data_IF_277187773052
#
_entry.id   IF_277187773052
#
_cell.length_a   1.000
_cell.length_b   1.000
_cell.length_c   1.000
_cell.angle_alpha   90.00
_cell.angle_beta   90.00
_cell.angle_gamma   90.00
#
_symmetry.space_group_name_H-M   'P 1'
#
loop_
_entity.id
_entity.type
_entity.pdbx_description
1 polymer ?
#
# COMPACT_ATOMS: atom_id res chain seq x y z
N UNK A 1 -57.04 -15.65 27.03
CA UNK A 1 -55.91 -14.43 27.52
C UNK A 1 -54.62 -15.42 27.46
N UNK A 2 -54.27 -15.08 26.09
CA UNK A 2 -52.33 -16.02 25.82
C UNK A 2 -51.58 -14.87 26.23
N UNK A 3 -50.79 -15.48 27.01
CA UNK A 3 -49.14 -15.46 27.84
C UNK A 3 -48.40 -15.06 26.63
N UNK A 4 -47.94 -13.63 26.62
CA UNK A 4 -46.55 -13.26 25.70
C UNK A 4 -45.53 -13.92 26.03
N UNK A 5 -44.89 -14.34 25.00
CA UNK A 5 -43.66 -15.26 25.05
C UNK A 5 -42.79 -13.76 25.23
N UNK A 6 -42.37 -13.88 26.89
CA UNK A 6 -40.71 -12.58 26.77
C UNK A 6 -39.87 -13.36 25.88
N UNK A 7 -39.58 -12.16 24.67
CA UNK A 7 -37.95 -12.84 23.99
C UNK A 7 -37.06 -12.30 24.52
N UNK A 8 -37.24 -13.06 25.82
CA UNK A 8 -35.90 -12.91 26.30
C UNK A 8 -35.02 -13.51 25.95
N UNK A 9 -33.65 -12.65 25.38
CA UNK A 9 -32.03 -13.43 25.41
C UNK A 9 -31.75 -14.04 24.30
N UNK A 10 -31.39 -13.85 23.04
CA UNK A 10 -30.45 -14.28 22.46
C UNK A 10 -29.38 -13.45 22.80
N UNK A 11 -28.40 -13.97 24.19
CA UNK A 11 -27.43 -13.75 24.27
C UNK A 11 -26.96 -14.46 22.99
N UNK A 12 -26.50 -13.71 21.98
CA UNK A 12 -25.00 -13.96 20.85
C UNK A 12 -24.00 -14.46 21.38
N UNK A 13 -23.39 -15.49 22.02
CA UNK A 13 -22.58 -15.42 22.61
C UNK A 13 -20.92 -14.72 21.69
N UNK A 14 -20.95 -13.36 22.20
CA UNK A 14 -20.03 -12.57 21.22
C UNK A 14 -18.46 -13.24 21.06
N UNK A 15 -17.85 -12.76 20.27
CA UNK A 15 -16.66 -12.84 20.22
C UNK A 15 -15.51 -12.67 21.26
N UNK A 16 -15.00 -13.26 21.93
CA UNK A 16 -14.10 -12.67 23.02
C UNK A 16 -13.48 -11.27 23.25
N UNK A 17 -13.87 -10.81 22.01
CA UNK A 17 -12.73 -9.20 21.82
C UNK A 17 -14.24 -8.76 21.70
N UNK A 18 -14.23 -7.14 22.32
CA UNK A 18 -14.64 -5.93 22.03
C UNK A 18 -14.51 -5.62 20.74
N UNK A 19 -16.54 -5.44 19.81
CA UNK A 19 -16.78 -4.94 18.92
C UNK A 19 -15.73 -3.64 18.00
N UNK A 20 -15.36 -3.00 19.20
CA UNK A 20 -14.39 -1.93 18.50
C UNK A 20 -13.07 -2.43 17.98
N UNK A 21 -12.78 -3.45 18.48
CA UNK A 21 -11.12 -3.30 18.43
C UNK A 21 -11.17 -4.65 16.84
N UNK A 22 -12.33 -5.08 16.49
CA UNK A 22 -12.26 -6.25 15.14
C UNK A 22 -12.25 -5.26 13.62
N UNK A 23 -12.34 -4.45 13.87
CA UNK A 23 -11.63 -3.75 12.69
C UNK A 23 -10.03 -3.44 12.49
N UNK A 24 -9.69 -3.15 14.00
CA UNK A 24 -8.25 -2.75 14.16
C UNK A 24 -7.52 -4.17 13.89
N UNK A 25 -7.92 -5.01 15.07
CA UNK A 25 -7.81 -6.54 14.27
C UNK A 25 -7.54 -6.63 12.35
N UNK A 26 -8.74 -6.42 12.23
CA UNK A 26 -8.66 -6.63 10.52
C UNK A 26 -7.78 -5.91 9.73
N UNK A 27 -7.18 -4.71 10.14
CA UNK A 27 -6.16 -4.21 9.69
C UNK A 27 -5.08 -4.40 9.78
N UNK A 28 -4.54 -5.01 11.04
CA UNK A 28 -3.32 -5.51 11.77
C UNK A 28 -3.21 -6.98 11.15
N UNK A 29 -3.98 -8.13 10.53
CA UNK A 29 -3.93 -9.48 10.39
C UNK A 29 -3.63 -8.63 8.59
N UNK A 30 -4.27 -7.52 8.05
CA UNK A 30 -3.44 -7.36 6.27
C UNK A 30 -2.07 -6.94 6.61
N UNK A 31 -2.07 -6.26 7.35
CA UNK A 31 -0.44 -5.84 7.24
C UNK A 31 -0.05 -7.48 7.92
N UNK A 32 0.11 -7.85 9.05
CA UNK A 32 0.37 -9.20 9.07
C UNK A 32 0.71 -9.86 7.67
N UNK A 33 -0.21 -9.97 7.17
CA UNK A 33 -0.40 -10.81 5.82
C UNK A 33 0.67 -10.63 4.41
N UNK A 34 0.80 -8.96 4.45
CA UNK A 34 1.78 -8.23 3.41
C UNK A 34 3.71 -8.73 3.84
N UNK A 35 3.52 -8.76 5.74
CA UNK A 35 4.84 -8.52 6.22
C UNK A 35 5.22 -10.39 5.51
N UNK A 36 4.29 -11.59 6.21
CA UNK A 36 4.21 -12.52 5.90
C UNK A 36 5.02 -12.95 4.37
N UNK A 37 3.90 -12.85 3.42
CA UNK A 37 3.90 -13.32 2.08
C UNK A 37 5.49 -12.49 1.51
N UNK A 38 5.53 -11.22 1.90
CA UNK A 38 6.84 -10.58 1.54
C UNK A 38 7.78 -10.75 1.96
N UNK A 39 8.07 -11.39 3.35
CA UNK A 39 9.08 -11.71 4.03
C UNK A 39 10.71 -11.23 3.05
N UNK A 40 11.05 -12.38 2.78
CA UNK A 40 12.05 -12.37 1.34
C UNK A 40 12.61 -10.94 1.17
N UNK A 41 11.59 -9.95 0.53
CA UNK A 41 11.75 -8.65 -0.18
C UNK A 41 11.91 -7.80 1.25
N UNK A 42 11.21 -7.34 2.23
CA UNK A 42 11.45 -6.85 3.38
C UNK A 42 12.70 -7.28 4.49
N UNK A 43 13.32 -8.47 4.49
CA UNK A 43 14.18 -8.49 5.32
C UNK A 43 15.62 -9.46 4.60
N UNK A 44 15.43 -9.49 3.60
CA UNK A 44 16.66 -10.84 2.65
C UNK A 44 16.91 -9.24 1.47
N UNK A 45 16.52 -8.54 1.13
CA UNK A 45 17.20 -8.02 0.05
C UNK A 45 16.94 -8.31 -1.04
N UNK A 46 15.87 -9.21 -0.80
CA UNK A 46 15.01 -9.40 -2.45
C UNK A 46 13.93 -8.29 -3.04
N UNK A 47 14.18 -8.50 -4.63
CA UNK A 47 13.73 -7.63 -5.37
C UNK A 47 12.51 -8.16 -6.43
N UNK A 48 11.67 -7.41 -7.19
CA UNK A 48 11.11 -8.22 -7.80
C UNK A 48 11.43 -8.08 -9.36
N UNK A 49 12.37 -9.57 -9.78
CA UNK A 49 12.87 -9.75 -11.12
C UNK A 49 11.85 -9.38 -12.41
N UNK A 50 11.64 -7.79 -12.72
CA UNK A 50 10.78 -8.23 -14.16
C UNK A 50 12.07 -6.92 -14.80
N UNK A 51 11.80 -7.11 -16.50
CA UNK A 51 12.70 -6.61 -17.17
C UNK A 51 12.94 -5.01 -17.10
N UNK A 52 11.39 -4.38 -17.20
CA UNK A 52 11.13 -3.24 -16.71
C UNK A 52 12.08 -2.47 -15.37
N UNK A 53 11.95 -3.42 -14.19
CA UNK A 53 12.60 -3.18 -13.28
C UNK A 53 13.99 -2.67 -13.35
N UNK A 54 14.94 -3.87 -13.95
CA UNK A 54 16.74 -3.32 -14.48
C UNK A 54 16.26 -2.29 -15.04
N UNK A 55 15.76 -2.72 -16.51
CA UNK A 55 16.10 -1.30 -17.48
C UNK A 55 15.81 0.03 -16.54
N UNK A 56 15.08 0.62 -15.96
CA UNK A 56 14.75 1.64 -15.06
C UNK A 56 16.15 1.95 -14.09
N UNK A 57 16.88 1.08 -13.80
CA UNK A 57 18.26 1.56 -13.30
C UNK A 57 18.92 2.23 -13.93
N UNK A 58 19.42 2.50 -15.11
CA UNK A 58 19.98 2.52 -16.32
C UNK A 58 19.69 4.85 -16.25
N UNK A 59 18.75 5.00 -15.54
CA UNK A 59 18.52 5.95 -15.09
C UNK A 59 19.23 6.88 -13.60
N UNK A 60 19.38 6.14 -12.99
CA UNK A 60 20.00 6.52 -11.58
C UNK A 60 21.14 7.40 -11.54
N UNK A 61 22.44 7.34 -12.26
CA UNK A 61 22.95 8.54 -12.87
C UNK A 61 23.03 9.57 -12.92
N UNK A 62 21.77 9.69 -14.20
CA UNK A 62 21.23 11.12 -14.19
C UNK A 62 20.41 11.23 -13.47
N UNK A 63 19.53 10.78 -12.63
CA UNK A 63 19.19 11.73 -11.48
C UNK A 63 20.13 11.61 -10.48
N UNK A 64 20.75 11.55 -10.23
CA UNK A 64 22.00 11.69 -9.01
C UNK A 64 22.84 13.08 -9.47
N UNK A 65 23.25 12.75 -11.28
CA UNK A 65 23.52 13.70 -11.49
C UNK A 65 22.78 15.29 -11.59
N UNK A 66 21.96 15.11 -11.82
CA UNK A 66 20.35 16.24 -12.08
C UNK A 66 20.68 16.72 -10.85
N UNK A 67 19.99 15.67 -9.55
CA UNK A 67 20.58 16.51 -8.29
C UNK A 67 21.42 16.76 -7.54
N UNK A 68 22.76 16.47 -8.08
CA UNK A 68 23.85 17.08 -7.48
C UNK A 68 24.00 18.78 -8.25
N UNK A 69 22.93 19.18 -9.00
CA UNK A 69 23.57 19.99 -10.04
C UNK A 69 22.28 20.92 -9.35
N UNK A 70 21.28 20.62 -8.57
CA UNK A 70 19.94 21.30 -8.33
C UNK A 70 18.90 21.29 -10.08
N UNK A 71 18.99 20.87 -10.53
CA UNK A 71 18.08 21.10 -11.62
C UNK A 71 17.42 19.55 -11.66
N UNK A 72 16.22 20.29 -11.83
CA UNK A 72 14.79 19.29 -12.24
C UNK A 72 14.48 19.00 -13.35
N UNK A 73 15.28 17.81 -13.64
CA UNK A 73 15.19 17.37 -14.92
C UNK A 73 14.10 17.43 -15.76
N UNK A 74 14.14 17.84 -17.20
CA UNK A 74 13.38 18.20 -18.04
C UNK A 74 13.10 16.69 -18.57
N UNK A 75 12.27 16.92 -19.77
CA UNK A 75 11.56 15.93 -20.77
C UNK A 75 13.30 15.52 -21.78
N UNK A 76 13.36 14.39 -21.65
CA UNK A 76 14.97 13.86 -22.87
C UNK A 76 14.30 13.65 -24.14
N UNK A 77 14.95 14.37 -25.34
CA UNK A 77 14.64 14.54 -26.37
C UNK A 77 15.58 13.40 -27.56
N UNK A 78 16.08 12.46 -26.82
CA UNK A 78 16.89 10.90 -27.80
C UNK A 78 15.53 9.75 -28.16
N UNK A 79 16.10 9.54 -29.44
CA UNK A 79 15.18 8.47 -29.30
C UNK A 79 14.87 7.49 -28.47
N UNK A 80 13.74 7.07 -28.55
CA UNK A 80 13.31 6.24 -27.51
C UNK A 80 12.46 6.73 -26.13
N UNK A 81 12.90 8.42 -26.22
CA UNK A 81 12.03 8.93 -25.17
C UNK A 81 10.95 9.46 -25.56
N UNK A 82 10.15 9.09 -26.29
CA UNK A 82 8.93 9.90 -27.47
C UNK A 82 7.33 9.47 -27.16
N UNK A 83 7.08 9.95 -26.09
CA UNK A 83 5.85 10.68 -26.18
C UNK A 83 5.29 11.89 -25.38
N UNK A 84 4.64 12.86 -25.79
CA UNK A 84 4.94 14.23 -25.57
C UNK A 84 3.74 14.22 -24.09
N UNK A 85 4.30 13.78 -22.95
CA UNK A 85 3.68 13.63 -21.88
C UNK A 85 5.05 13.45 -20.70
N UNK A 86 4.74 14.29 -20.19
CA UNK A 86 6.43 14.15 -18.86
C UNK A 86 7.63 13.78 -19.37
N UNK A 87 8.77 13.61 -18.91
CA UNK A 87 9.73 12.86 -19.42
C UNK A 87 9.48 11.38 -18.86
N UNK A 88 8.03 10.85 -19.68
CA UNK A 88 7.77 9.44 -20.35
C UNK A 88 8.44 8.51 -19.13
N UNK A 89 7.88 8.30 -17.67
CA UNK A 89 7.78 7.65 -16.94
C UNK A 89 9.61 7.08 -16.91
N UNK A 90 10.54 7.88 -17.03
CA UNK A 90 11.85 7.41 -17.36
C UNK A 90 12.51 7.50 -15.94
N UNK A 91 12.28 8.19 -15.10
CA UNK A 91 12.27 8.45 -13.78
C UNK A 91 11.66 9.68 -13.01
N UNK A 92 10.92 8.77 -11.86
CA UNK A 92 10.77 10.13 -11.02
C UNK A 92 11.31 11.07 -10.30
N UNK A 93 11.42 12.52 -10.64
CA UNK A 93 12.47 13.34 -9.44
C UNK A 93 11.61 13.69 -8.52
N UNK A 94 11.76 14.17 -7.44
CA UNK A 94 11.30 14.98 -6.85
C UNK A 94 10.71 15.91 -6.90
N UNK A 95 9.53 16.83 -6.79
CA UNK A 95 8.69 17.47 -7.37
C UNK A 95 8.65 18.42 -6.07
N UNK A 96 9.47 19.26 -6.11
CA UNK A 96 9.07 20.25 -4.73
C UNK A 96 7.59 21.25 -4.93
N UNK A 97 7.58 21.25 -5.86
CA UNK A 97 6.15 22.13 -6.42
C UNK A 97 5.04 21.26 -6.05
N UNK A 98 4.99 19.63 -6.03
CA UNK A 98 3.89 19.04 -5.51
C UNK A 98 3.66 18.59 -4.33
N UNK A 99 3.03 19.35 -3.76
CA UNK A 99 2.30 19.07 -2.21
C UNK A 99 1.82 17.77 -1.96
N UNK A 100 1.41 17.66 -2.88
CA UNK A 100 0.58 16.07 -2.56
C UNK A 100 1.67 14.73 -2.71
N UNK A 101 2.19 14.81 -4.17
CA UNK A 101 3.26 13.85 -3.93
C UNK A 101 4.62 14.12 -2.38
N UNK A 102 4.43 15.40 -2.05
CA UNK A 102 5.34 15.61 -1.35
C UNK A 102 4.95 14.88 0.09
N UNK A 103 3.69 14.75 0.36
CA UNK A 103 2.93 14.58 1.60
C UNK A 103 2.87 12.87 1.41
N UNK A 104 2.41 12.14 -0.09
CA UNK A 104 2.10 10.80 0.37
C UNK A 104 4.10 10.34 -0.16
N UNK A 105 4.42 10.80 -0.47
CA UNK A 105 6.00 10.14 0.00
C UNK A 105 6.48 10.29 1.27
N UNK A 106 5.86 11.12 1.99
CA UNK A 106 6.52 11.07 3.57
C UNK A 106 5.82 10.30 4.27
N UNK A 107 4.57 10.06 4.25
CA UNK A 107 3.15 9.06 4.75
C UNK A 107 4.25 7.60 4.28
N UNK A 108 4.46 7.72 3.25
CA UNK A 108 5.11 6.41 2.39
C UNK A 108 6.27 5.84 3.13
N UNK A 109 7.17 6.46 2.88
CA UNK A 109 8.70 6.63 3.37
C UNK A 109 8.55 6.20 4.88
N UNK A 110 8.10 6.99 5.92
CA UNK A 110 7.82 6.52 7.15
C UNK A 110 7.02 5.31 7.44
N UNK A 111 6.04 4.67 6.90
CA UNK A 111 5.65 3.24 6.65
C UNK A 111 6.29 2.44 6.41
N UNK A 112 7.20 2.54 6.02
CA UNK A 112 8.36 1.81 5.11
C UNK A 112 8.90 1.53 6.09
N UNK A 113 10.20 2.66 6.80
CA UNK A 113 10.71 2.50 7.78
C UNK A 113 10.18 2.11 9.43
N UNK A 114 9.11 2.26 9.38
CA UNK A 114 8.33 1.70 11.00
C UNK A 114 7.77 0.15 10.51
N UNK A 115 7.34 -0.50 9.22
CA UNK A 115 6.79 -1.86 8.97
C UNK A 115 7.64 -2.62 8.14
N UNK A 116 8.58 -1.94 7.19
CA UNK A 116 8.90 -2.73 6.04
C UNK A 116 10.42 -2.93 5.68
N UNK A 117 10.98 -2.68 7.28
CA UNK A 117 12.62 -2.45 7.28
C UNK A 117 13.23 -1.65 6.20
N UNK A 118 12.29 -0.55 6.21
CA UNK A 118 12.88 0.68 4.60
C UNK A 118 13.34 -0.40 3.80
N UNK A 119 12.94 -1.19 3.01
CA UNK A 119 13.09 -2.17 1.79
C UNK A 119 12.88 -1.58 0.33
N UNK A 120 13.65 -1.17 -0.89
CA UNK A 120 13.55 -0.38 -1.67
C UNK A 120 12.01 -0.32 -2.69
N UNK A 121 11.60 -1.51 -2.51
CA UNK A 121 10.36 -1.77 -2.86
C UNK A 121 9.03 -1.56 -1.66
N UNK A 122 9.84 -0.91 -0.53
CA UNK A 122 8.65 -1.02 0.34
C UNK A 122 7.34 0.34 -0.01
N UNK A 123 7.65 1.08 -0.65
CA UNK A 123 6.63 1.76 -1.48
C UNK A 123 5.35 1.19 -2.22
N UNK A 124 5.51 -0.12 -2.81
CA UNK A 124 4.88 -1.05 -3.71
C UNK A 124 3.98 -2.15 -2.23
N UNK A 125 4.72 -2.39 -1.23
CA UNK A 125 3.77 -2.65 -0.39
C UNK A 125 3.01 -1.65 0.58
N UNK A 126 3.07 -0.81 0.78
CA UNK A 126 2.39 0.47 1.33
C UNK A 126 0.93 0.36 0.59
N UNK A 127 1.26 0.41 -1.03
CA UNK A 127 -0.17 0.61 -1.95
C UNK A 127 -0.92 -0.54 -1.55
N UNK A 128 -0.30 -1.45 -1.91
CA UNK A 128 -1.32 -3.55 -1.23
C UNK A 128 -2.08 -3.02 0.34
N UNK A 129 -0.96 -2.75 0.67
CA UNK A 129 -1.63 -2.46 2.28
C UNK A 129 -2.92 -1.05 1.99
N UNK A 130 -2.92 -0.04 1.50
CA UNK A 130 -3.63 0.89 1.44
C UNK A 130 -4.60 0.33 0.62
N UNK A 131 -5.13 -1.06 -0.42
CA UNK A 131 -5.62 -1.71 -1.35
C UNK A 131 -6.32 -2.69 -0.57
N UNK A 132 -5.48 -3.34 0.53
CA UNK A 132 -6.42 -4.58 1.42
C UNK A 132 -6.99 -3.37 2.70
N UNK A 133 -6.76 -2.29 2.93
CA UNK A 133 -7.71 -1.64 3.68
C UNK A 133 -8.82 -1.01 3.17
N UNK A 134 -8.73 -0.11 1.89
CA UNK A 134 -10.02 -0.21 0.77
C UNK A 134 -10.84 -0.78 0.74
N UNK A 135 -10.39 -2.13 -0.08
CA UNK A 135 -11.37 -3.29 0.02
C UNK A 135 -11.98 -3.79 1.09
N UNK A 136 -11.14 -3.88 2.72
CA UNK A 136 -11.83 -3.99 3.13
C UNK A 136 -13.19 -3.65 3.80
N UNK A 137 -12.83 -2.28 3.87
CA UNK A 137 -14.20 -1.17 4.08
C UNK A 137 -14.71 -1.29 3.20
N UNK A 138 -14.75 -1.50 2.46
CA UNK A 138 -15.47 -1.59 0.73
C UNK A 138 -16.78 -2.50 0.99
N UNK A 139 -16.09 -3.33 1.51
CA UNK A 139 -17.16 -4.65 1.08
C UNK A 139 -17.63 -5.01 2.70
N UNK A 140 -17.13 -4.46 3.78
CA UNK A 140 -17.77 -3.83 4.61
C UNK A 140 -18.95 -3.27 5.19
N UNK A 141 -18.63 -2.00 3.80
CA UNK A 141 -20.05 -1.13 3.90
C UNK A 141 -21.10 -1.57 3.29
N UNK A 142 -20.60 -2.56 2.12
CA UNK A 142 -21.61 -3.40 1.25
C UNK A 142 -22.52 -4.31 1.81
N UNK A 143 -21.71 -5.13 2.63
CA UNK A 143 -22.60 -6.74 3.08
C UNK A 143 -22.62 -6.41 4.57
N UNK A 144 -21.97 -5.52 5.34
CA UNK A 144 -22.15 -5.69 6.80
C UNK A 144 -21.49 -6.82 7.42
N UNK A 145 -20.48 -7.67 6.49
CA UNK A 145 -20.27 -8.72 7.14
C UNK A 145 -17.83 -8.59 7.22
N UNK A 146 -18.01 -8.78 8.44
CA UNK A 146 -16.60 -8.66 8.72
C UNK A 146 -16.09 -9.38 8.04
N UNK A 147 -16.45 -10.76 8.14
CA UNK A 147 -15.35 -12.05 7.69
C UNK A 147 -14.84 -12.12 5.81
N UNK A 148 -16.16 -11.85 5.72
CA UNK A 148 -16.25 -11.56 3.52
C UNK A 148 -15.65 -10.31 3.33
N UNK A 149 -15.93 -9.40 3.98
CA UNK A 149 -14.39 -8.20 3.43
C UNK A 149 -13.28 -8.56 4.34
N UNK A 150 -12.90 -9.30 5.29
CA UNK A 150 -11.18 -9.60 4.94
C UNK A 150 -11.02 -10.89 4.07
N UNK A 151 -11.55 -12.06 4.08
CA UNK A 151 -11.55 -12.41 2.67
C UNK A 151 -11.32 -11.91 1.57
N UNK A 152 -11.95 -10.87 1.69
CA UNK A 152 -11.94 -10.16 0.19
C UNK A 152 -10.52 -9.10 0.15
N UNK A 153 -10.30 -8.86 1.42
CA UNK A 153 -9.13 -7.95 1.54
C UNK A 153 -7.85 -8.72 1.31
N UNK A 154 -7.76 -9.87 1.66
CA UNK A 154 -6.77 -10.58 2.06
C UNK A 154 -6.46 -10.96 0.33
N UNK A 155 -7.40 -11.62 -0.37
CA UNK A 155 -7.50 -11.94 -1.85
C UNK A 155 -6.78 -10.96 -2.71
N UNK A 156 -6.63 -9.58 -2.33
CA UNK A 156 -5.91 -8.65 -3.35
C UNK A 156 -4.63 -8.17 -2.40
N UNK A 157 -4.67 -8.59 -1.27
CA UNK A 157 -2.97 -8.13 -0.64
C UNK A 157 -2.13 -9.76 -0.17
#
# INVERSE_FOLDING_TARGET
MVKAISKSETQKKGWILPEKYHHIIAVLIILLSIIVFFWGIIFENNTFIAADTVASRAFETLKKDAESQGIFPLWNPYIFCGMPGYASLSFCGNRYFDITDALVNYIRTYFSIIFLNNCDVGYVLFYYFLLGVGVYFLIYRKLNNRIAALISALAVT
#
